data_IF_554135489783
#
_entry.id   IF_554135489783
#
_cell.length_a   1.000
_cell.length_b   1.000
_cell.length_c   1.000
_cell.angle_alpha   90.00
_cell.angle_beta   90.00
_cell.angle_gamma   90.00
#
_symmetry.space_group_name_H-M   'P 1'
#
loop_
_entity.id
_entity.type
_entity.pdbx_description
1 polymer ?
#
# COMPACT_ATOMS: atom_id res chain seq x y z
N UNK A 1 -7.92 4.79 -12.92
CA UNK A 1 -7.47 3.50 -13.04
C UNK A 1 -8.33 2.34 -12.26
N UNK A 2 -8.44 0.89 -12.86
CA UNK A 2 -9.13 0.14 -12.66
C UNK A 2 -8.20 -1.26 -12.32
N UNK A 3 -8.14 -1.83 -11.64
CA UNK A 3 -6.92 -3.02 -11.35
C UNK A 3 -7.95 -3.83 -10.19
N UNK A 4 -8.15 -5.55 -11.13
CA UNK A 4 -8.82 -6.14 -10.33
C UNK A 4 -10.39 -5.89 -9.28
N UNK A 5 -11.11 -5.21 -9.50
CA UNK A 5 -12.38 -3.84 -9.05
C UNK A 5 -13.52 -5.47 -9.28
N UNK A 6 -13.76 -5.83 -9.93
CA UNK A 6 -14.91 -7.05 -10.29
C UNK A 6 -15.12 -7.72 -9.45
N UNK A 7 -15.33 -7.46 -8.02
CA UNK A 7 -15.51 -8.68 -6.90
C UNK A 7 -16.36 -10.06 -7.02
N UNK A 8 -17.02 -10.20 -8.25
CA UNK A 8 -17.36 -11.60 -7.99
C UNK A 8 -16.50 -12.42 -8.83
N UNK A 9 -15.24 -11.90 -9.45
CA UNK A 9 -14.15 -12.37 -10.10
C UNK A 9 -13.39 -12.92 -8.58
N UNK A 10 -12.94 -13.67 -9.10
CA UNK A 10 -11.79 -14.54 -8.30
C UNK A 10 -10.65 -14.37 -8.77
N UNK A 11 -9.84 -13.57 -8.51
CA UNK A 11 -7.86 -13.14 -8.96
C UNK A 11 -6.46 -14.29 -8.17
N UNK A 12 -6.48 -14.78 -8.31
CA UNK A 12 -4.92 -15.09 -7.72
C UNK A 12 -3.79 -14.64 -8.54
N UNK A 13 -2.77 -14.35 -7.71
CA UNK A 13 -1.61 -13.34 -8.19
C UNK A 13 -0.42 -13.90 -7.34
N UNK A 14 0.78 -14.01 -8.18
CA UNK A 14 2.08 -14.05 -7.87
C UNK A 14 2.40 -12.51 -7.03
N UNK A 15 2.43 -12.38 -6.31
CA UNK A 15 2.75 -10.93 -5.65
C UNK A 15 4.41 -10.80 -6.10
N UNK A 16 5.15 -11.92 -6.08
CA UNK A 16 6.42 -11.66 -5.81
C UNK A 16 7.08 -11.20 -7.69
N UNK A 17 6.07 -11.40 -8.50
CA UNK A 17 6.15 -11.20 -10.12
C UNK A 17 5.68 -9.49 -10.46
N UNK A 18 4.89 -9.06 -9.17
CA UNK A 18 4.14 -7.57 -10.03
C UNK A 18 5.44 -6.55 -9.39
N UNK A 19 5.35 -5.80 -10.94
CA UNK A 19 6.52 -4.89 -10.80
C UNK A 19 6.03 -3.78 -9.54
N UNK A 20 7.72 -3.05 -9.16
CA UNK A 20 7.32 -1.81 -7.95
C UNK A 20 7.06 -1.05 -9.09
N UNK A 21 6.17 0.00 -8.16
CA UNK A 21 6.20 0.97 -8.96
C UNK A 21 6.18 2.77 -8.06
N UNK A 22 6.99 3.15 -8.04
CA UNK A 22 6.99 4.57 -7.41
C UNK A 22 5.62 5.23 -7.00
N UNK A 23 5.43 5.58 -5.99
CA UNK A 23 4.44 6.21 -5.40
C UNK A 23 4.58 7.27 -5.18
N UNK A 24 4.10 8.82 -5.32
CA UNK A 24 4.22 10.34 -5.15
C UNK A 24 4.86 10.43 -3.74
N UNK A 25 5.00 9.66 -3.00
CA UNK A 25 6.32 9.79 -1.76
C UNK A 25 7.54 9.40 -2.13
N UNK A 26 8.47 10.13 -2.22
CA UNK A 26 9.95 10.13 -2.32
C UNK A 26 10.40 8.41 -1.73
N UNK A 27 10.85 7.41 -1.82
CA UNK A 27 11.47 6.66 -0.85
C UNK A 27 10.09 5.41 -0.95
N UNK A 28 9.37 5.63 -1.44
CA UNK A 28 8.14 4.40 -1.15
C UNK A 28 7.64 3.89 -2.15
N UNK A 29 7.86 2.82 -2.53
CA UNK A 29 7.34 1.97 -3.45
C UNK A 29 6.16 0.85 -3.87
N UNK A 30 5.51 0.59 -4.35
CA UNK A 30 4.37 -0.35 -3.95
C UNK A 30 3.75 -1.68 -5.55
N UNK A 31 3.60 -2.68 -5.08
CA UNK A 31 2.87 -3.37 -5.80
C UNK A 31 1.39 -3.33 -5.81
N UNK A 32 0.65 -2.89 -6.71
CA UNK A 32 -0.80 -2.79 -6.74
C UNK A 32 -1.34 -4.03 -6.94
N UNK A 33 -2.44 -4.42 -5.74
CA UNK A 33 -3.02 -5.75 -6.62
C UNK A 33 -4.56 -5.57 -6.67
N UNK A 34 -5.38 -4.84 -6.12
CA UNK A 34 -6.94 -3.90 -6.15
C UNK A 34 -6.63 -2.31 -6.20
N UNK A 35 -7.43 -1.85 -7.69
CA UNK A 35 -7.50 -0.39 -7.26
C UNK A 35 -8.75 0.14 -7.96
N UNK A 36 -9.98 0.79 -7.07
CA UNK A 36 -10.61 1.71 -7.79
C UNK A 36 -10.66 2.96 -7.56
N UNK A 37 -9.89 3.70 -8.67
CA UNK A 37 -9.83 5.46 -8.86
C UNK A 37 -8.86 5.78 -9.11
N UNK A 38 -8.20 7.20 -9.41
CA UNK A 38 -7.01 7.70 -9.44
C UNK A 38 -6.62 8.68 -8.11
N UNK A 39 -6.92 9.76 -7.59
CA UNK A 39 -6.35 10.17 -6.53
C UNK A 39 -6.89 9.86 -5.04
N UNK A 40 -8.43 9.77 -4.80
CA UNK A 40 -8.84 8.67 -4.35
C UNK A 40 -9.53 7.50 -4.78
N UNK A 41 -9.20 6.60 -3.63
CA UNK A 41 -9.33 5.20 -4.32
C UNK A 41 -9.18 4.24 -3.43
N UNK A 42 -10.57 3.44 -3.45
CA UNK A 42 -10.26 2.22 -2.69
C UNK A 42 -8.93 1.11 -2.85
N UNK A 43 -7.93 0.67 -2.31
CA UNK A 43 -6.87 -0.01 -3.12
C UNK A 43 -6.40 -0.88 -1.96
N UNK A 44 -5.86 -2.37 -2.39
CA UNK A 44 -4.95 -2.69 -1.99
C UNK A 44 -3.58 -2.95 -2.22
N UNK A 45 -2.47 -2.64 -1.56
CA UNK A 45 -1.66 -2.94 -2.53
C UNK A 45 -0.57 -3.33 -0.92
N UNK A 46 0.91 -3.96 -1.69
CA UNK A 46 1.86 -4.47 -0.99
C UNK A 46 3.29 -3.18 -1.40
N UNK A 47 3.44 -2.06 -0.11
CA UNK A 47 4.02 -1.31 -0.37
C UNK A 47 5.23 -1.65 0.70
N UNK A 48 6.62 -0.69 0.14
CA UNK A 48 7.70 -0.85 0.83
C UNK A 48 8.14 0.28 0.76
N UNK A 49 8.83 0.67 1.88
CA UNK A 49 9.25 1.90 2.31
C UNK A 49 10.84 1.80 2.53
N UNK A 50 11.95 2.42 1.94
CA UNK A 50 13.07 2.70 1.85
C UNK A 50 13.53 2.87 3.56
N UNK A 51 14.75 2.78 4.26
CA UNK A 51 15.34 2.68 5.31
C UNK A 51 14.85 4.10 5.84
N UNK A 52 14.58 4.67 6.68
CA UNK A 52 14.53 5.92 6.93
C UNK A 52 13.40 7.05 5.91
N UNK A 53 12.60 6.24 5.45
CA UNK A 53 11.46 7.42 4.64
C UNK A 53 10.84 7.89 5.45
N UNK A 54 10.42 8.79 5.25
CA UNK A 54 9.34 9.54 6.47
C UNK A 54 8.23 10.51 5.30
N UNK A 55 6.96 10.21 5.64
CA UNK A 55 5.64 10.76 4.93
C UNK A 55 4.99 11.64 5.73
N UNK A 56 4.62 12.72 4.78
CA UNK A 56 3.97 14.18 5.84
C UNK A 56 2.67 13.11 6.82
N UNK A 57 1.88 13.78 7.27
CA UNK A 57 1.05 13.51 8.45
C UNK A 57 -0.17 14.11 7.63
N UNK A 58 -0.91 12.90 7.41
CA UNK A 58 -2.58 12.63 6.70
C UNK A 58 -3.73 11.78 7.52
N UNK A 59 -4.45 12.35 6.37
CA UNK A 59 -6.08 12.03 7.30
C UNK A 59 -6.41 10.35 6.58
N UNK A 60 -6.97 9.54 6.76
CA UNK A 60 -7.62 8.26 6.57
C UNK A 60 -9.14 8.25 6.47
N UNK A 61 -9.98 9.49 5.67
CA UNK A 61 -10.78 9.66 5.72
C UNK A 61 -11.78 8.17 5.07
N UNK A 62 -10.97 7.27 4.71
CA UNK A 62 -11.50 5.96 4.46
C UNK A 62 -10.99 4.96 5.09
N UNK A 63 -10.67 5.14 6.58
CA UNK A 63 -10.01 4.14 6.57
C UNK A 63 -8.42 4.10 6.20
N UNK A 64 -7.66 2.89 7.25
CA UNK A 64 -6.92 2.42 6.73
C UNK A 64 -6.27 1.04 7.55
N UNK A 65 -5.54 0.01 6.91
CA UNK A 65 -5.46 -1.63 7.56
C UNK A 65 -4.25 -1.79 6.92
N UNK A 66 -3.48 -1.71 7.72
CA UNK A 66 -1.98 -2.48 7.28
C UNK A 66 -1.51 -3.45 8.52
N UNK A 67 -0.91 -4.77 8.03
CA UNK A 67 -0.59 -5.87 8.00
C UNK A 67 1.05 -5.39 7.95
N UNK A 68 2.15 -5.51 8.94
CA UNK A 68 3.66 -5.06 8.62
C UNK A 68 4.15 -6.93 8.18
N UNK A 69 4.51 -7.10 7.14
CA UNK A 69 5.09 -8.19 6.55
C UNK A 69 6.73 -8.28 6.81
N UNK A 70 7.35 -7.09 6.85
CA UNK A 70 8.65 -7.17 7.35
C UNK A 70 9.29 -5.97 7.64
N UNK A 71 10.40 -5.66 9.04
CA UNK A 71 10.70 -4.17 9.36
C UNK A 71 9.95 -3.96 10.17
N UNK A 72 9.94 -2.49 10.48
CA UNK A 72 9.13 -1.50 11.72
C UNK A 72 8.38 -0.39 11.01
N UNK A 73 6.75 -0.39 11.02
CA UNK A 73 6.18 0.49 10.71
C UNK A 73 6.20 1.64 12.00
N UNK A 74 6.61 3.25 11.79
CA UNK A 74 6.33 3.95 12.81
C UNK A 74 5.49 4.99 12.67
N UNK A 75 4.60 5.13 13.85
CA UNK A 75 4.38 6.11 13.45
C UNK A 75 3.86 6.96 15.37
N UNK A 76 3.29 8.68 15.36
CA UNK A 76 3.14 8.98 16.66
C UNK A 76 2.21 7.95 17.84
N UNK A 77 1.99 6.77 17.49
CA UNK A 77 1.00 6.06 18.48
C UNK A 77 2.43 4.85 19.01
N UNK A 78 3.11 4.43 18.13
CA UNK A 78 4.45 3.61 18.45
C UNK A 78 4.91 3.03 17.53
N UNK A 79 5.82 1.66 17.55
CA UNK A 79 6.05 0.41 16.28
C UNK A 79 5.56 -0.70 16.48
N UNK A 80 5.60 -1.08 14.97
CA UNK A 80 4.75 -2.03 14.65
C UNK A 80 5.40 -2.82 14.23
N UNK A 81 5.59 -3.72 14.48
CA UNK A 81 6.50 -4.86 13.66
C UNK A 81 5.68 -6.39 13.20
N UNK A 82 6.07 -8.06 12.72
CA UNK A 82 5.59 -8.08 12.64
C UNK A 82 6.01 -9.33 14.33
#
# INVERSE_FOLDING_TARGET
MQINTDHELRVVMNTHEVVWTDAPVPGVQRRMLERDGVELARATSIVRYEKGAEFTSHTHDGGEEILVLEGTLIDELGSYGP
#
